data_IF_240356079087
#
_entry.id   IF_240356079087
#
_cell.length_a   1.000
_cell.length_b   1.000
_cell.length_c   1.000
_cell.angle_alpha   90.00
_cell.angle_beta   90.00
_cell.angle_gamma   90.00
#
_symmetry.space_group_name_H-M   'P 1'
#
loop_
_entity.id
_entity.type
_entity.pdbx_description
1 polymer ?
#
# COMPACT_ATOMS: atom_id res chain seq x y z
N UNK A 1 4.82 25.83 3.59
CA UNK A 1 6.16 25.06 3.88
C UNK A 1 6.18 23.44 3.03
N UNK A 2 7.67 23.92 3.00
CA UNK A 2 8.31 22.15 2.03
C UNK A 2 8.39 21.51 2.66
N UNK A 3 8.12 20.41 1.71
CA UNK A 3 7.55 18.42 2.46
C UNK A 3 6.17 18.68 2.81
N UNK A 4 5.61 19.30 2.74
CA UNK A 4 3.60 19.11 2.71
C UNK A 4 3.18 18.64 1.83
N UNK A 5 2.56 17.56 1.64
CA UNK A 5 1.53 17.26 0.39
C UNK A 5 0.21 17.27 0.83
N UNK A 6 -1.09 18.17 0.70
CA UNK A 6 -2.28 17.74 1.02
C UNK A 6 -2.59 17.68 2.28
N UNK A 7 -1.66 18.58 3.42
CA UNK A 7 -1.81 18.49 4.58
C UNK A 7 -1.43 17.89 5.21
N UNK A 8 -0.73 16.45 4.24
CA UNK A 8 0.36 15.56 5.17
C UNK A 8 1.54 15.78 5.25
N UNK A 9 2.59 15.41 5.98
CA UNK A 9 4.12 15.62 5.72
C UNK A 9 4.64 14.17 4.77
N UNK A 10 5.38 14.68 3.46
CA UNK A 10 5.91 13.91 3.22
C UNK A 10 7.21 13.34 3.25
N UNK A 11 7.79 13.62 3.97
CA UNK A 11 9.61 12.80 4.18
C UNK A 11 9.55 11.81 5.78
N UNK A 12 9.59 10.73 5.45
CA UNK A 12 9.88 9.58 6.19
C UNK A 12 11.23 9.58 6.94
N UNK A 13 11.47 8.96 7.80
CA UNK A 13 13.07 8.80 8.52
C UNK A 13 14.32 9.11 7.60
N UNK A 14 13.95 8.01 6.67
CA UNK A 14 15.19 8.16 5.44
C UNK A 14 15.30 9.22 5.29
N UNK A 15 14.51 10.40 5.19
CA UNK A 15 14.85 11.69 4.57
C UNK A 15 15.30 12.59 5.88
N UNK A 16 14.76 12.09 6.79
CA UNK A 16 14.88 13.38 8.39
C UNK A 16 16.70 12.59 9.11
N UNK A 17 16.68 11.13 8.67
CA UNK A 17 17.80 10.98 9.31
C UNK A 17 19.20 11.42 8.72
N UNK A 18 19.54 11.54 7.66
CA UNK A 18 21.10 12.67 6.82
C UNK A 18 20.38 13.90 7.64
N UNK A 19 19.53 14.78 7.75
CA UNK A 19 19.45 16.19 8.04
C UNK A 19 19.83 15.77 9.26
N UNK A 20 19.33 15.20 10.28
CA UNK A 20 19.91 15.28 11.40
C UNK A 20 21.16 15.02 11.84
N UNK A 21 21.60 14.23 11.18
CA UNK A 21 23.47 13.70 11.01
C UNK A 21 24.25 14.90 10.40
N UNK A 22 23.53 15.80 9.39
CA UNK A 22 23.94 17.35 9.30
C UNK A 22 24.41 17.81 10.27
N UNK A 23 23.42 17.52 10.98
CA UNK A 23 22.55 18.82 12.16
C UNK A 23 23.74 18.46 13.49
N UNK A 24 24.12 17.12 13.00
CA UNK A 24 25.43 16.84 14.31
C UNK A 24 24.44 15.89 15.23
N UNK A 25 23.22 15.66 14.97
CA UNK A 25 22.17 15.06 16.20
C UNK A 25 22.71 13.30 15.45
N UNK A 26 23.34 12.11 16.44
CA UNK A 26 23.39 10.85 16.66
C UNK A 26 22.21 10.41 16.78
N UNK A 27 21.62 9.65 16.70
CA UNK A 27 20.35 8.36 17.44
C UNK A 27 20.13 7.70 16.40
N UNK A 28 19.61 6.60 17.01
CA UNK A 28 19.65 5.24 16.37
C UNK A 28 18.29 5.31 15.64
N UNK A 29 17.93 4.54 14.80
CA UNK A 29 17.02 4.33 13.53
C UNK A 29 15.64 4.82 14.19
N UNK A 30 15.33 3.47 15.16
CA UNK A 30 14.55 3.38 16.16
C UNK A 30 13.84 4.49 17.10
N UNK A 31 14.95 5.17 17.26
CA UNK A 31 14.35 6.20 18.26
C UNK A 31 14.11 7.35 17.38
N UNK A 32 14.66 7.87 16.30
CA UNK A 32 13.97 8.52 15.21
C UNK A 32 12.64 8.05 14.99
N UNK A 33 12.08 6.59 14.66
CA UNK A 33 11.04 6.34 14.21
C UNK A 33 9.68 6.51 15.35
N UNK A 34 10.30 6.40 16.56
CA UNK A 34 9.62 6.43 17.79
C UNK A 34 9.29 7.70 17.78
N UNK A 35 9.57 8.67 18.04
CA UNK A 35 9.96 10.43 18.07
C UNK A 35 9.10 11.00 16.85
N UNK A 36 8.97 10.23 15.47
CA UNK A 36 7.94 10.45 14.58
C UNK A 36 6.97 10.07 14.47
N UNK A 37 6.64 8.93 15.08
CA UNK A 37 5.36 8.66 15.82
C UNK A 37 4.05 9.61 16.79
N UNK A 38 5.67 9.24 17.92
CA UNK A 38 4.84 10.44 19.36
C UNK A 38 4.80 11.71 18.68
N UNK A 39 5.63 12.03 17.81
CA UNK A 39 5.15 13.88 17.24
C UNK A 39 4.07 13.78 15.51
N UNK A 40 3.54 12.62 15.66
CA UNK A 40 2.74 12.44 14.05
C UNK A 40 3.49 13.07 13.33
N UNK A 41 4.91 13.13 12.90
CA UNK A 41 5.43 13.37 11.89
C UNK A 41 5.74 12.15 10.80
N UNK A 42 4.81 11.59 10.29
CA UNK A 42 4.57 10.43 9.88
C UNK A 42 4.02 10.50 8.03
N UNK A 43 4.79 10.10 7.05
CA UNK A 43 4.84 10.40 5.84
C UNK A 43 3.24 9.45 5.49
N UNK A 44 2.03 10.27 5.01
CA UNK A 44 0.94 9.60 4.88
C UNK A 44 0.65 8.98 3.57
N UNK A 45 1.11 9.22 2.54
CA UNK A 45 1.09 8.90 1.53
C UNK A 45 1.57 7.53 0.88
N UNK A 46 2.14 6.74 2.13
CA UNK A 46 2.58 5.46 1.77
C UNK A 46 2.17 4.41 2.58
N UNK A 47 1.29 4.93 3.55
CA UNK A 47 0.35 3.78 4.43
C UNK A 47 -1.26 3.68 3.93
N UNK A 48 -1.50 4.60 2.69
CA UNK A 48 -2.70 4.62 2.28
C UNK A 48 -2.92 2.85 1.04
N UNK A 49 -1.88 2.23 0.83
CA UNK A 49 -1.96 0.79 0.19
C UNK A 49 -2.18 -0.37 0.72
N UNK A 50 -2.44 -0.51 2.50
CA UNK A 50 -2.85 -1.28 3.25
C UNK A 50 -3.82 -1.89 2.77
N UNK A 51 -5.18 -1.10 2.08
CA UNK A 51 -6.79 -1.79 2.18
C UNK A 51 -7.19 -1.66 0.49
N UNK A 52 -5.59 -1.67 -0.43
CA UNK A 52 -6.08 -2.42 -1.69
C UNK A 52 -6.23 -4.28 -1.79
N UNK A 53 -7.32 -4.09 -1.14
CA UNK A 53 -8.34 -5.69 -1.66
C UNK A 53 -7.60 -5.87 -2.97
N UNK A 54 -6.50 -7.30 -2.92
CA UNK A 54 -6.48 -7.17 -4.86
C UNK A 54 -7.85 -8.67 -5.46
N UNK A 55 -8.11 -7.90 -6.15
CA UNK A 55 -9.74 -8.51 -6.71
C UNK A 55 -8.64 -9.26 -8.31
N UNK A 56 -8.27 -10.33 -7.82
CA UNK A 56 -7.94 -11.04 -9.51
C UNK A 56 -9.20 -10.95 -11.01
N UNK A 57 -9.86 -10.53 -9.97
CA UNK A 57 -11.57 -10.89 -10.73
C UNK A 57 -12.38 -9.71 -10.93
N UNK A 58 -12.31 -9.10 -12.31
CA UNK A 58 -13.11 -8.23 -12.42
C UNK A 58 -14.21 -8.52 -12.69
N UNK A 59 -14.66 -9.49 -12.37
CA UNK A 59 -16.20 -10.15 -13.15
C UNK A 59 -15.93 -10.80 -14.43
N UNK A 60 -17.25 -11.07 -15.08
CA UNK A 60 -16.93 -11.86 -16.35
C UNK A 60 -16.72 -10.65 -17.86
N UNK A 61 -15.17 -10.38 -17.24
CA UNK A 61 -14.33 -9.82 -18.81
C UNK A 61 -14.40 -10.74 -19.95
N UNK A 62 -14.84 -9.75 -20.76
CA UNK A 62 -14.83 -10.83 -22.30
C UNK A 62 -16.00 -10.81 -22.59
N UNK A 63 -16.17 -11.42 -24.19
CA UNK A 63 -17.45 -11.95 -24.72
C UNK A 63 -17.17 -13.79 -24.05
N UNK A 64 -18.47 -13.97 -23.77
CA UNK A 64 -18.37 -15.94 -23.44
C UNK A 64 -18.32 -16.45 -24.88
N UNK A 65 -17.86 -17.06 -25.14
CA UNK A 65 -18.15 -18.10 -26.35
C UNK A 65 -19.44 -18.75 -26.40
N UNK A 66 -20.10 -18.74 -27.54
CA UNK A 66 -21.38 -19.67 -27.55
C UNK A 66 -21.01 -20.83 -27.22
N UNK A 67 -21.90 -22.00 -26.91
CA UNK A 67 -21.92 -23.03 -25.97
C UNK A 67 -21.91 -24.18 -27.17
N UNK A 68 -21.54 -24.03 -28.22
CA UNK A 68 -21.57 -24.92 -29.76
C UNK A 68 -21.36 -26.68 -29.40
N UNK A 69 -21.24 -27.02 -28.31
CA UNK A 69 -21.33 -28.48 -27.57
C UNK A 69 -22.17 -28.49 -26.66
N UNK A 70 -23.04 -27.86 -26.16
CA UNK A 70 -24.23 -28.18 -24.94
C UNK A 70 -23.33 -28.95 -24.27
N UNK A 71 -22.47 -28.54 -23.91
CA UNK A 71 -21.51 -28.53 -22.26
C UNK A 71 -22.61 -28.25 -20.95
N UNK A 72 -22.61 -28.95 -20.27
CA UNK A 72 -22.88 -28.08 -18.71
C UNK A 72 -21.89 -28.18 -17.88
N UNK A 73 -22.55 -26.54 -17.80
CA UNK A 73 -21.42 -26.02 -16.68
C UNK A 73 -21.73 -25.35 -15.36
N UNK A 74 -22.78 -26.35 -15.12
CA UNK A 74 -23.34 -25.85 -13.43
C UNK A 74 -22.99 -27.10 -12.53
N UNK A 75 -22.14 -27.59 -12.62
CA UNK A 75 -21.84 -28.83 -12.36
C UNK A 75 -21.36 -28.27 -10.23
N UNK A 76 -21.89 -28.82 -9.72
CA UNK A 76 -21.84 -28.62 -8.53
C UNK A 76 -21.03 -29.28 -7.57
N UNK A 77 -20.66 -30.82 -8.12
CA UNK A 77 -19.86 -31.45 -7.02
C UNK A 77 -19.03 -32.51 -8.27
N UNK A 78 -17.37 -33.15 -7.94
CA UNK A 78 -17.09 -33.62 -8.96
C UNK A 78 -17.46 -34.82 -9.91
N UNK A 79 -17.31 -35.23 -10.71
CA UNK A 79 -17.22 -36.53 -11.27
C UNK A 79 -16.75 -37.70 -10.49
N UNK A 80 -17.00 -38.88 -10.19
CA UNK A 80 -17.08 -39.67 -9.56
C UNK A 80 -16.77 -41.28 -10.40
#
# INVERSE_FOLDING_TARGET
EKGKWRGSYTYGYRRIMPLLEKAGYHMAEATLRRLMNELGVQPAMYNRRKNNHYSSYKGTVGKVADNLLNQTFDATSPFT
#
